data_IF_735399773142
#
_entry.id   IF_735399773142
#
_cell.length_a   1.000
_cell.length_b   1.000
_cell.length_c   1.000
_cell.angle_alpha   90.00
_cell.angle_beta   90.00
_cell.angle_gamma   90.00
#
_symmetry.space_group_name_H-M   'P 1'
#
loop_
_entity.id
_entity.type
_entity.pdbx_description
1 polymer ?
#
# COMPACT_ATOMS: atom_id res chain seq x y z
N UNK A 1 33.70 14.27 -23.59
CA UNK A 1 33.03 13.78 -22.45
C UNK A 1 31.63 13.98 -21.77
N UNK A 2 30.42 14.20 -22.32
CA UNK A 2 29.47 15.02 -21.96
C UNK A 2 28.02 13.94 -22.05
N UNK A 3 28.55 12.69 -22.53
CA UNK A 3 27.34 11.85 -22.82
C UNK A 3 26.80 10.87 -21.07
N UNK A 4 27.69 10.89 -20.29
CA UNK A 4 27.01 10.43 -19.24
C UNK A 4 25.86 11.29 -18.38
N UNK A 5 26.15 12.31 -18.26
CA UNK A 5 25.07 13.02 -17.21
C UNK A 5 23.63 12.99 -17.79
N UNK A 6 23.13 13.09 -18.79
CA UNK A 6 21.69 12.83 -19.53
C UNK A 6 21.24 11.45 -19.37
N UNK A 7 21.90 10.67 -19.19
CA UNK A 7 21.69 9.34 -19.36
C UNK A 7 21.11 8.96 -17.78
N UNK A 8 21.93 9.38 -16.12
CA UNK A 8 21.61 9.12 -15.38
C UNK A 8 20.63 10.23 -14.62
N UNK A 9 20.15 11.46 -15.00
CA UNK A 9 18.97 12.32 -15.07
C UNK A 9 17.65 11.56 -15.59
N UNK A 10 18.05 11.02 -16.64
CA UNK A 10 16.51 10.39 -17.41
C UNK A 10 16.48 8.84 -17.01
N UNK A 11 16.59 8.21 -16.43
CA UNK A 11 16.85 6.63 -15.56
C UNK A 11 16.22 7.29 -14.32
N UNK A 12 16.95 8.44 -13.79
CA UNK A 12 16.35 8.91 -11.58
C UNK A 12 14.81 9.36 -12.09
N UNK A 13 14.02 9.85 -13.15
CA UNK A 13 13.05 10.50 -13.39
C UNK A 13 11.81 9.45 -14.06
N UNK A 14 12.38 8.42 -14.79
CA UNK A 14 11.77 7.09 -15.04
C UNK A 14 11.16 6.48 -13.96
N UNK A 15 12.52 6.34 -13.19
CA UNK A 15 12.23 5.46 -11.80
C UNK A 15 11.55 6.45 -10.95
N UNK A 16 11.36 7.71 -10.37
CA UNK A 16 10.65 8.42 -9.55
C UNK A 16 9.24 8.51 -10.25
N UNK A 17 8.73 8.34 -11.41
CA UNK A 17 7.60 8.47 -12.08
C UNK A 17 7.14 7.16 -11.83
N UNK A 18 7.92 5.89 -12.13
CA UNK A 18 7.12 4.46 -11.70
C UNK A 18 6.77 4.38 -10.36
N UNK A 19 7.64 4.75 -9.33
CA UNK A 19 7.53 4.97 -7.88
C UNK A 19 5.98 6.00 -7.68
N UNK A 20 5.83 6.89 -8.23
CA UNK A 20 4.19 7.59 -7.96
C UNK A 20 3.27 6.78 -8.51
N UNK A 21 3.59 6.21 -9.69
CA UNK A 21 2.08 5.03 -10.03
C UNK A 21 2.13 3.45 -8.75
N UNK A 22 3.35 3.27 -8.15
CA UNK A 22 3.04 2.71 -6.89
C UNK A 22 2.41 2.98 -6.04
N UNK A 23 2.54 4.34 -5.65
CA UNK A 23 1.98 4.57 -4.62
C UNK A 23 0.30 5.28 -4.71
N UNK A 24 0.56 5.78 -6.19
CA UNK A 24 -1.00 5.73 -6.47
C UNK A 24 -2.08 4.52 -6.21
N UNK A 25 -1.56 3.27 -6.67
CA UNK A 25 -2.30 2.21 -6.12
C UNK A 25 -1.82 1.54 -4.59
N UNK A 26 -1.09 2.36 -4.22
CA UNK A 26 -0.44 1.58 -2.50
C UNK A 26 -2.09 2.45 -2.07
N UNK A 27 -2.13 4.18 -2.46
CA UNK A 27 -3.47 4.50 -1.57
C UNK A 27 -4.73 4.15 -2.35
N UNK A 28 -5.15 3.72 -3.28
CA UNK A 28 -6.48 2.51 -3.78
C UNK A 28 -6.49 1.39 -2.84
N UNK A 29 -5.15 0.57 -2.95
CA UNK A 29 -5.73 -0.63 -2.06
C UNK A 29 -5.96 -0.18 -0.25
N UNK A 30 -5.52 1.03 -0.04
CA UNK A 30 -5.20 1.21 1.28
C UNK A 30 -7.25 1.70 1.44
N UNK A 31 -7.76 2.57 0.62
CA UNK A 31 -8.92 3.03 0.38
C UNK A 31 -10.17 2.05 0.43
N UNK A 32 -9.93 1.14 -0.57
CA UNK A 32 -10.46 -0.30 -0.66
C UNK A 32 -11.10 -1.11 0.43
N UNK A 33 -9.17 -1.33 1.17
CA UNK A 33 -9.93 -2.15 2.59
C UNK A 33 -9.97 -1.16 4.19
N UNK A 34 -9.89 0.42 3.63
CA UNK A 34 -10.79 0.90 4.24
C UNK A 34 -12.04 1.16 3.95
N UNK A 35 -12.40 1.16 2.68
CA UNK A 35 -13.86 1.53 2.43
C UNK A 35 -15.08 0.10 3.12
N UNK A 36 -14.29 -0.71 2.65
CA UNK A 36 -14.88 -2.24 2.72
C UNK A 36 -15.16 -2.22 4.69
N UNK A 37 -14.01 -2.05 5.02
CA UNK A 37 -14.56 -1.97 7.01
C UNK A 37 -15.20 -0.77 7.55
N UNK A 38 -15.40 0.45 6.77
CA UNK A 38 -16.05 1.51 7.03
C UNK A 38 -17.75 1.36 6.46
N UNK A 39 -18.35 0.79 5.46
CA UNK A 39 -19.04 0.06 4.24
C UNK A 39 -20.16 1.06 4.94
N UNK A 40 -20.34 0.83 6.19
CA UNK A 40 -22.33 1.41 6.53
C UNK A 40 -21.90 2.78 6.89
N UNK A 41 -20.69 3.31 7.01
CA UNK A 41 -20.45 4.85 7.40
C UNK A 41 -20.01 5.46 6.01
N UNK A 42 -18.72 6.10 6.18
CA UNK A 42 -17.91 6.67 5.13
C UNK A 42 -17.62 5.82 3.85
N UNK A 43 -17.52 4.32 4.09
CA UNK A 43 -16.26 3.40 3.24
C UNK A 43 -17.44 3.53 1.53
N UNK A 44 -19.00 3.77 1.24
CA UNK A 44 -18.81 3.99 0.07
C UNK A 44 -18.99 5.01 -0.53
N UNK A 45 -17.95 6.39 0.22
CA UNK A 45 -16.97 7.08 -0.64
C UNK A 45 -16.18 6.71 -0.59
N UNK A 46 -14.96 6.00 0.26
CA UNK A 46 -13.87 6.12 -0.01
C UNK A 46 -13.85 4.69 -1.51
N UNK A 47 -14.91 4.22 -0.88
CA UNK A 47 -14.64 2.85 -2.50
C UNK A 47 -15.23 3.74 -3.82
N UNK A 48 -15.71 4.74 -3.66
CA UNK A 48 -16.12 5.38 -5.24
C UNK A 48 -15.07 6.19 -5.97
N UNK A 49 -14.00 6.63 -4.91
CA UNK A 49 -13.03 7.22 -5.24
C UNK A 49 -11.79 6.71 -5.17
N UNK A 50 -11.47 4.94 -4.83
CA UNK A 50 -10.85 4.20 -5.18
C UNK A 50 -10.98 3.53 -6.17
N UNK A 51 -12.60 3.03 -6.64
CA UNK A 51 -12.98 3.17 -8.21
C UNK A 51 -12.72 3.93 -9.45
N UNK A 52 -13.02 4.87 -8.93
CA UNK A 52 -12.06 6.64 -9.88
C UNK A 52 -10.79 6.58 -10.05
N UNK A 53 -10.07 6.70 -9.00
CA UNK A 53 -8.63 6.34 -8.93
C UNK A 53 -7.96 5.03 -10.05
N UNK A 54 -8.41 4.13 -9.23
CA UNK A 54 -8.31 2.76 -10.35
C UNK A 54 -8.37 2.73 -11.73
N UNK A 55 -9.51 3.25 -12.12
CA UNK A 55 -10.04 3.29 -13.28
C UNK A 55 -9.32 4.28 -14.17
N UNK A 56 -8.73 5.47 -13.62
CA UNK A 56 -7.92 6.64 -14.00
C UNK A 56 -6.57 5.79 -14.53
N UNK A 57 -5.69 4.88 -13.15
CA UNK A 57 -4.29 4.68 -13.01
C UNK A 57 -4.55 3.37 -14.19
N UNK A 58 -5.51 3.02 -14.24
CA UNK A 58 -5.44 1.72 -15.44
C UNK A 58 -5.97 1.91 -17.17
N UNK A 59 -6.48 2.99 -17.27
CA UNK A 59 -5.91 4.13 -18.58
C UNK A 59 -4.56 4.43 -18.76
N UNK A 60 -4.55 5.72 -17.64
CA UNK A 60 -3.07 5.98 -17.86
C UNK A 60 -1.41 5.97 -17.48
N UNK A 61 -1.88 4.85 -16.40
CA UNK A 61 -0.69 4.16 -15.75
C UNK A 61 -0.30 2.56 -16.21
N UNK A 62 1.20 2.33 -16.13
CA UNK A 62 1.96 1.15 -16.07
C UNK A 62 1.42 0.22 -15.30
N UNK A 63 0.87 -1.23 -16.09
CA UNK A 63 -0.05 -2.16 -15.80
C UNK A 63 1.01 -2.86 -14.06
N UNK A 64 2.19 -2.59 -14.20
CA UNK A 64 2.92 -3.35 -13.23
C UNK A 64 2.47 -2.60 -11.94
N UNK A 65 2.32 -0.99 -12.23
CA UNK A 65 2.48 -0.23 -11.00
C UNK A 65 1.08 -1.19 -10.00
N UNK A 66 0.08 -1.64 -10.60
CA UNK A 66 -1.17 -2.83 -9.60
C UNK A 66 -0.79 -3.28 -8.67
N UNK A 67 0.57 -3.16 -8.54
CA UNK A 67 1.07 -4.36 -7.32
C UNK A 67 1.09 -3.50 -6.11
N UNK A 68 0.95 -2.07 -6.18
CA UNK A 68 0.81 -1.42 -5.31
C UNK A 68 -0.60 -1.06 -4.33
N UNK A 69 -1.40 -1.90 -5.40
CA UNK A 69 -3.28 -2.13 -4.70
C UNK A 69 -3.00 -3.07 -3.26
N UNK A 70 -1.91 -3.90 -3.97
CA UNK A 70 -1.97 -5.12 -3.25
C UNK A 70 -1.27 -4.90 -1.85
N UNK A 71 -0.03 -3.52 -1.47
CA UNK A 71 0.41 -3.11 -0.81
C UNK A 71 -0.39 -2.20 0.14
N UNK A 72 -0.97 -1.70 -0.31
CA UNK A 72 -1.76 -0.98 0.48
C UNK A 72 -3.12 -1.37 0.98
N UNK A 73 -3.22 -2.80 0.87
CA UNK A 73 -4.21 -3.37 1.56
C UNK A 73 -3.62 -3.97 2.83
N UNK A 74 -2.35 -3.92 3.19
CA UNK A 74 -1.75 -4.32 4.17
C UNK A 74 -2.18 -2.81 5.33
N UNK A 75 -2.47 -1.42 4.91
CA UNK A 75 -2.27 -0.40 6.07
C UNK A 75 -3.46 -0.62 6.96
N UNK A 76 -4.84 -1.07 6.59
CA UNK A 76 -5.36 -1.16 7.78
C UNK A 76 -5.02 -2.57 9.05
N UNK A 77 -4.46 -3.69 8.50
CA UNK A 77 -4.01 -4.67 9.21
C UNK A 77 -2.76 -4.16 10.30
N UNK A 78 -2.09 -3.55 9.62
CA UNK A 78 -0.99 -2.87 11.02
C UNK A 78 -1.69 -1.76 11.75
N UNK A 79 -2.64 -1.01 10.87
CA UNK A 79 -3.60 0.00 12.05
C UNK A 79 -3.87 -0.99 13.06
N UNK A 80 -5.15 -1.89 12.58
CA UNK A 80 -5.57 -2.77 13.72
C UNK A 80 -4.36 -3.39 14.78
N UNK A 81 -2.94 -3.90 14.08
CA UNK A 81 -2.16 -4.70 15.16
C UNK A 81 -1.72 -3.12 15.91
N UNK A 82 -1.43 -2.41 15.47
CA UNK A 82 -0.80 -0.95 16.56
C UNK A 82 -1.75 -0.36 17.65
N UNK A 83 -3.18 -0.31 17.11
CA UNK A 83 -4.12 -0.20 17.78
C UNK A 83 -4.60 -0.73 19.69
N UNK A 84 -4.40 -2.40 18.93
CA UNK A 84 -4.54 -3.62 19.62
C UNK A 84 -3.20 -4.17 19.91
N UNK A 85 -2.13 -2.87 20.39
CA UNK A 85 -0.49 -3.93 20.74
C UNK A 85 -0.53 -3.95 22.40
N UNK A 86 -1.55 -3.98 22.73
CA UNK A 86 -1.13 -3.94 24.70
C UNK A 86 -2.16 -5.01 24.74
N UNK A 87 -3.11 -5.45 24.31
CA UNK A 87 -4.35 -6.67 23.97
C UNK A 87 -3.03 -7.65 23.64
N UNK A 88 -3.82 -9.31 24.07
CA UNK A 88 -5.40 -9.27 23.86
C UNK A 88 -6.04 -9.46 25.49
N UNK A 89 -7.52 -8.79 25.92
CA UNK A 89 -7.70 -8.81 26.50
C UNK A 89 -8.38 -7.94 27.09
N UNK A 90 -8.86 -7.44 28.36
CA UNK A 90 -8.86 -6.32 29.05
C UNK A 90 -7.76 -5.56 29.53
N UNK A 91 -7.48 -4.39 28.70
CA UNK A 91 -6.29 -3.34 28.41
C UNK A 91 -6.96 -1.91 29.59
N UNK A 92 -6.31 -2.09 30.71
CA UNK A 92 -7.08 -0.74 31.45
C UNK A 92 -5.76 0.17 31.10
N UNK A 93 -6.09 1.62 30.89
CA UNK A 93 -5.21 2.85 30.82
C UNK A 93 -5.65 3.84 32.09
N UNK A 94 -4.94 4.90 32.74
CA UNK A 94 -5.68 5.51 33.56
C UNK A 94 -5.30 7.18 32.67
N UNK A 95 -7.31 7.48 32.67
CA UNK A 95 -7.39 8.58 32.56
C UNK A 95 -7.54 9.63 33.28
N UNK A 96 -7.79 10.92 33.16
CA UNK A 96 -8.50 11.97 34.57
C UNK A 96 -9.84 11.45 35.35
N UNK A 97 -9.90 11.61 36.19
CA UNK A 97 -10.96 10.82 36.82
C UNK A 97 -11.38 9.24 37.25
N UNK A 98 -9.96 8.38 36.69
CA UNK A 98 -10.03 7.23 36.98
C UNK A 98 -9.37 6.00 35.95
N UNK A 99 -9.89 4.93 35.68
CA UNK A 99 -9.07 3.76 34.41
C UNK A 99 -10.26 3.74 33.56
N UNK A 100 -9.77 3.63 32.68
CA UNK A 100 -10.80 3.29 31.43
C UNK A 100 -10.36 1.82 30.73
N UNK A 101 -10.93 0.86 30.92
CA UNK A 101 -10.89 -0.55 30.67
C UNK A 101 -11.18 -0.77 29.20
N UNK A 102 -10.47 -1.49 27.94
CA UNK A 102 -10.56 -1.88 26.52
C UNK A 102 -10.29 -2.92 26.25
N UNK A 103 -11.50 -3.45 25.95
CA UNK A 103 -11.09 -4.64 25.17
C UNK A 103 -10.28 -4.69 24.13
N UNK A 104 -9.02 -5.64 23.98
CA UNK A 104 -8.32 -5.64 22.92
C UNK A 104 -8.11 -7.03 22.45
N UNK A 105 -7.57 -7.07 20.75
CA UNK A 105 -7.87 -7.99 19.81
C UNK A 105 -6.06 -8.70 20.31
N UNK A 106 -6.24 -10.15 20.24
CA UNK A 106 -4.67 -10.24 19.44
C UNK A 106 -4.06 -9.55 18.38
N UNK A 107 -2.86 -8.65 18.83
CA UNK A 107 -2.59 -8.12 17.33
C UNK A 107 -1.60 -8.73 16.50
N UNK A 108 -0.94 -9.67 16.75
CA UNK A 108 0.01 -10.86 16.11
C UNK A 108 -0.49 -11.27 14.58
N UNK A 109 -2.07 -11.56 14.69
CA UNK A 109 -2.68 -12.02 13.56
C UNK A 109 -2.15 -11.11 12.59
N UNK A 110 -2.98 -10.10 12.52
CA UNK A 110 -3.04 -8.73 11.67
C UNK A 110 -1.80 -8.13 11.48
N UNK A 111 -1.14 -8.63 12.24
CA UNK A 111 0.60 -7.79 12.45
C UNK A 111 1.08 -8.98 10.73
N UNK A 112 1.15 -9.98 11.32
CA UNK A 112 1.63 -10.91 10.18
C UNK A 112 0.49 -11.21 8.37
N UNK A 113 -0.29 -10.90 8.90
CA UNK A 113 -1.48 -10.78 7.72
C UNK A 113 -0.70 -9.47 6.86
N UNK A 114 -0.91 -8.44 8.18
CA UNK A 114 0.08 -7.21 7.04
C UNK A 114 1.25 -7.28 6.33
N UNK A 115 2.27 -8.01 7.30
CA UNK A 115 3.71 -8.03 6.54
C UNK A 115 3.64 -8.76 5.30
N UNK A 116 2.51 -10.48 5.09
CA UNK A 116 2.51 -10.84 4.46
C UNK A 116 2.48 -10.08 2.99
N UNK A 117 1.29 -9.43 2.91
CA UNK A 117 0.27 -8.27 2.13
C UNK A 117 1.30 -7.33 1.81
N UNK A 118 2.32 -6.67 2.13
CA UNK A 118 2.96 -5.36 2.35
C UNK A 118 4.36 -6.36 1.32
N UNK A 119 4.77 -7.63 1.79
CA UNK A 119 5.90 -8.25 1.26
C UNK A 119 5.48 -8.76 -0.15
N UNK A 120 4.27 -9.28 0.09
CA UNK A 120 3.97 -9.91 -1.18
C UNK A 120 4.17 -8.76 -2.64
N UNK A 121 3.22 -8.02 -2.30
CA UNK A 121 3.22 -6.73 -3.23
C UNK A 121 4.47 -5.78 -3.66
N UNK A 122 5.41 -6.11 -2.56
CA UNK A 122 6.46 -4.95 -2.70
C UNK A 122 7.25 -5.57 -3.95
N UNK A 123 7.66 -7.43 -3.48
CA UNK A 123 8.00 -8.15 -4.28
C UNK A 123 7.70 -8.99 -5.49
N UNK A 124 6.34 -8.53 -5.96
CA UNK A 124 5.67 -8.55 -7.19
C UNK A 124 6.57 -7.58 -7.74
N UNK A 125 6.12 -6.20 -7.20
CA UNK A 125 6.45 -5.36 -8.07
C UNK A 125 8.07 -5.40 -8.87
N UNK A 126 8.84 -5.55 -7.58
CA UNK A 126 10.23 -5.61 -8.04
C UNK A 126 11.24 -6.71 -8.91
N UNK A 127 9.63 -7.40 -9.17
CA UNK A 127 10.27 -8.71 -9.77
C UNK A 127 9.95 -8.43 -11.10
N UNK A 128 8.46 -7.50 -11.77
CA UNK A 128 7.80 -7.02 -13.05
C UNK A 128 8.51 -6.06 -13.20
N UNK A 129 9.63 -4.99 -12.33
CA UNK A 129 10.40 -4.13 -12.69
C UNK A 129 11.98 -4.75 -13.52
N UNK A 130 12.55 -5.83 -12.72
CA UNK A 130 13.64 -6.42 -13.29
C UNK A 130 13.53 -7.32 -14.28
N UNK A 131 12.30 -7.73 -15.03
CA UNK A 131 11.89 -8.68 -15.85
C UNK A 131 11.29 -7.70 -16.98
N UNK A 132 11.03 -6.16 -16.58
CA UNK A 132 11.00 -5.22 -18.15
C UNK A 132 12.47 -4.69 -18.31
N UNK A 133 13.30 -4.16 -17.33
CA UNK A 133 14.58 -3.93 -17.15
C UNK A 133 15.46 -5.02 -18.16
N UNK A 134 15.38 -6.14 -18.48
CA UNK A 134 15.98 -7.34 -18.91
C UNK A 134 15.47 -7.60 -20.14
N UNK A 135 14.43 -7.03 -20.61
CA UNK A 135 13.94 -6.91 -21.96
C UNK A 135 15.08 -7.61 -22.78
N UNK A 136 15.66 -7.58 -24.03
CA UNK A 136 16.38 -7.66 -25.06
C UNK A 136 15.68 -6.67 -25.67
N UNK A 137 16.03 -5.27 -26.40
CA UNK A 137 15.73 -4.42 -27.20
C UNK A 137 16.06 -4.93 -28.22
N UNK A 138 15.03 -4.96 -28.76
CA UNK A 138 14.58 -5.69 -30.60
C UNK A 138 15.35 -4.80 -31.25
N UNK A 139 16.19 -5.76 -32.31
CA UNK A 139 16.66 -4.78 -33.04
C UNK A 139 18.03 -3.43 -32.87
N UNK A 140 19.47 -4.11 -32.79
CA UNK A 140 20.86 -3.84 -33.51
C UNK A 140 21.29 -4.80 -33.85
#
# INVERSE_FOLDING_TARGET
MAYNGAHVDSEGRRTGWDWGWFLAWFAVGACVAVGLAAILTVGLVLLGLAAVAAWLLLRKGPRNAVAGGLTGLALPLFCIAYLNRGGPGDVCRSASGGQTCTQEYTPVPFLVGGVLLFVAGFVIFLAIERGTRKAPVPGR
#
